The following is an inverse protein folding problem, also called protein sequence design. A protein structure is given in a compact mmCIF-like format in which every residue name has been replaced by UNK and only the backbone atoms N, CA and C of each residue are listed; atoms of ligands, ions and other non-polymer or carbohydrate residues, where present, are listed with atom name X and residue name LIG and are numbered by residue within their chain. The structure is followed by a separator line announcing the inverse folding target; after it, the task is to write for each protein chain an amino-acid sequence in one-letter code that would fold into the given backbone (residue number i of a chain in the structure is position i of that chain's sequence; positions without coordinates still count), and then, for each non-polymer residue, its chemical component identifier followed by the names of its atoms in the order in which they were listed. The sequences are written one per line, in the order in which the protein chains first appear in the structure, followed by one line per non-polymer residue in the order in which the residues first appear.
data_IF_086554245454
#
_entry.id   IF_086554245454
#
_cell.length_a   1.000
_cell.length_b   1.000
_cell.length_c   1.000
_cell.angle_alpha   90.00
_cell.angle_beta   90.00
_cell.angle_gamma   90.00
#
_symmetry.space_group_name_H-M   'P 1'
#
loop_
_entity.id
_entity.type
_entity.pdbx_description
1 polymer ?
#
# COMPACT_ATOMS: atom_id res chain seq x y z
N UNK A 1 -15.43 -5.01 -15.44
CA UNK A 1 -16.53 -5.04 -16.51
C UNK A 1 -15.45 -5.86 -17.43
N UNK A 2 -16.32 -7.27 -17.64
CA UNK A 2 -16.07 -7.76 -18.79
C UNK A 2 -16.88 -7.65 -20.16
N UNK A 3 -16.50 -7.08 -20.98
CA UNK A 3 -17.67 -6.68 -22.35
C UNK A 3 -17.57 -8.28 -22.63
N UNK A 4 -18.86 -8.47 -22.90
CA UNK A 4 -19.56 -9.76 -23.90
C UNK A 4 -18.27 -10.71 -24.36
N UNK A 5 -18.11 -11.91 -24.44
CA UNK A 5 -17.18 -12.04 -26.03
C UNK A 5 -15.20 -11.65 -25.52
N UNK A 6 -15.12 -10.79 -24.24
CA UNK A 6 -14.00 -10.84 -23.84
C UNK A 6 -13.49 -11.74 -22.85
N UNK A 7 -12.06 -12.25 -23.04
CA UNK A 7 -11.03 -13.13 -22.23
C UNK A 7 -9.79 -12.22 -21.12
N UNK A 8 -10.31 -12.62 -20.16
CA UNK A 8 -9.32 -11.90 -19.03
C UNK A 8 -7.76 -12.80 -19.57
N UNK A 9 -6.78 -11.94 -19.78
CA UNK A 9 -5.16 -12.51 -20.00
C UNK A 9 -4.76 -12.63 -19.08
N UNK A 10 -4.23 -11.60 -18.44
CA UNK A 10 -3.88 -11.46 -17.14
C UNK A 10 -4.12 -10.20 -16.55
N UNK A 11 -4.47 -10.20 -15.11
CA UNK A 11 -4.65 -9.61 -13.75
C UNK A 11 -3.59 -8.85 -12.87
N UNK A 12 -2.99 -7.73 -11.95
CA UNK A 12 -2.20 -7.48 -11.26
C UNK A 12 -2.64 -8.75 -9.96
N UNK A 13 -3.54 -9.36 -9.57
CA UNK A 13 -3.17 -10.77 -8.90
C UNK A 13 -2.13 -11.62 -9.23
N UNK A 14 -1.82 -11.66 -10.66
CA UNK A 14 -0.79 -12.74 -10.45
C UNK A 14 0.76 -11.86 -9.98
N UNK A 15 0.62 -10.35 -9.47
CA UNK A 15 1.63 -10.13 -9.30
C UNK A 15 1.47 -8.89 -7.97
N UNK A 16 1.39 -10.08 -6.79
CA UNK A 16 1.12 -9.23 -5.30
C UNK A 16 2.38 -8.06 -5.18
N UNK A 17 1.85 -6.42 -4.76
CA UNK A 17 2.35 -5.82 -4.78
C UNK A 17 3.36 -5.12 -5.63
N UNK A 18 3.17 -5.10 -7.37
CA UNK A 18 2.95 -4.82 -8.38
C UNK A 18 2.12 -3.53 -8.86
N UNK A 19 1.31 -3.19 -7.63
CA UNK A 19 0.87 -1.42 -7.86
C UNK A 19 0.71 -1.53 -6.48
N UNK A 20 1.42 -1.18 -5.74
CA UNK A 20 1.16 -0.90 -4.02
C UNK A 20 0.68 0.42 -4.01
N UNK A 21 -0.64 1.04 -3.21
CA UNK A 21 -1.08 2.10 -2.67
C UNK A 21 0.40 2.71 -1.67
N UNK A 22 0.81 4.21 -1.51
CA UNK A 22 1.64 4.21 -0.63
C UNK A 22 1.45 4.93 0.38
N UNK A 23 1.38 5.56 1.73
CA UNK A 23 1.38 6.44 2.29
C UNK A 23 2.60 7.59 2.37
N UNK A 24 2.39 8.91 1.41
CA UNK A 24 3.91 9.68 1.12
C UNK A 24 3.60 11.01 1.68
N UNK A 25 4.63 11.16 2.69
CA UNK A 25 4.91 12.33 3.14
C UNK A 25 6.42 13.10 2.77
N UNK A 26 6.92 14.34 3.24
CA UNK A 26 8.32 15.05 3.26
C UNK A 26 8.93 14.45 4.26
N UNK A 27 10.25 14.69 3.70
CA UNK A 27 11.06 14.78 4.53
C UNK A 27 11.18 15.72 6.23
N UNK A 28 10.49 16.71 5.86
CA UNK A 28 10.65 18.40 6.38
C UNK A 28 9.48 17.92 7.71
N UNK A 29 8.64 17.29 7.03
CA UNK A 29 7.39 16.66 7.87
C UNK A 29 7.92 15.66 9.12
N UNK A 30 8.42 14.63 8.50
CA UNK A 30 9.33 13.33 8.93
C UNK A 30 10.02 14.16 10.58
N UNK A 31 10.90 14.92 10.11
CA UNK A 31 12.31 15.68 10.96
C UNK A 31 11.63 16.50 12.05
N UNK A 32 10.78 17.35 11.61
CA UNK A 32 9.96 18.25 12.37
C UNK A 32 8.86 18.17 13.12
N UNK A 33 8.02 16.66 12.69
CA UNK A 33 6.63 16.59 13.43
C UNK A 33 6.51 14.95 13.20
N UNK A 34 7.43 14.21 13.36
CA UNK A 34 7.47 12.65 13.33
C UNK A 34 6.16 12.14 13.99
N UNK A 35 5.84 12.73 15.15
CA UNK A 35 4.69 12.01 16.11
C UNK A 35 3.44 12.42 15.39
N UNK A 36 3.54 13.18 14.22
CA UNK A 36 2.16 13.34 13.51
C UNK A 36 1.90 12.44 12.56
N UNK A 37 3.27 12.29 12.08
CA UNK A 37 3.47 10.74 10.77
C UNK A 37 3.07 9.86 11.90
N UNK A 38 3.49 9.32 12.79
CA UNK A 38 3.20 8.07 13.32
C UNK A 38 1.51 8.02 13.99
N UNK A 39 1.24 9.19 14.20
CA UNK A 39 -0.41 9.09 14.25
C UNK A 39 -1.06 8.51 13.31
N UNK A 40 -0.68 9.15 12.28
CA UNK A 40 -1.31 8.79 10.69
C UNK A 40 -1.04 7.40 10.53
N UNK A 41 -0.20 6.81 10.93
CA UNK A 41 0.14 5.08 10.78
C UNK A 41 -0.42 4.60 11.44
N UNK A 42 -0.34 4.91 12.88
CA UNK A 42 -1.34 4.14 14.24
C UNK A 42 -3.33 4.19 13.29
N UNK A 43 -3.51 5.87 12.95
CA UNK A 43 -4.99 5.56 12.85
C UNK A 43 -4.67 4.57 11.64
N UNK A 44 -4.34 4.44 10.38
CA UNK A 44 -4.44 3.65 9.23
C UNK A 44 -4.75 2.52 9.80
N UNK A 45 -3.76 1.56 10.72
CA UNK A 45 -3.96 0.53 11.26
C UNK A 45 -5.02 0.32 12.19
N UNK A 46 -5.62 1.21 12.58
CA UNK A 46 -7.12 1.37 13.68
C UNK A 46 -7.89 1.12 12.91
N UNK A 47 -7.90 1.87 11.61
CA UNK A 47 -8.62 1.85 10.43
C UNK A 47 -9.44 0.16 10.16
N UNK A 48 -7.45 -0.51 9.71
CA UNK A 48 -8.04 -1.60 9.47
C UNK A 48 -8.76 -3.06 10.11
N UNK A 49 -8.03 -2.83 11.63
CA UNK A 49 -9.44 -3.65 12.76
C UNK A 49 -10.71 -3.18 12.52
N UNK A 50 -11.17 -1.43 12.61
CA UNK A 50 -12.08 -1.46 12.92
C UNK A 50 -12.95 -2.07 11.52
N UNK A 51 -12.22 -1.97 10.03
CA UNK A 51 -12.95 -2.72 9.26
C UNK A 51 -13.03 -4.30 9.19
N UNK A 52 -12.13 -4.92 9.96
CA UNK A 52 -11.95 -6.18 10.35
C UNK A 52 -13.60 -6.49 11.39
N UNK A 53 -13.75 -5.94 12.02
CA UNK A 53 -14.52 -6.33 13.45
C UNK A 53 -16.20 -5.49 13.16
N UNK A 54 -15.90 -4.58 11.93
CA UNK A 54 -17.21 -4.08 11.80
C UNK A 54 -17.78 -3.90 10.04
N UNK A 55 -17.17 -4.90 9.29
CA UNK A 55 -17.01 -4.72 7.99
C UNK A 55 -18.52 -4.28 7.65
N UNK A 56 -19.66 -4.22 7.75
CA UNK A 56 -20.72 -3.67 7.18
C UNK A 56 -20.60 -1.95 7.13
N UNK A 57 -20.24 -1.98 8.95
CA UNK A 57 -20.82 -0.55 8.62
C UNK A 57 -19.26 0.53 8.27
N UNK A 58 -18.27 -0.58 7.93
CA UNK A 58 -17.26 0.50 7.27
C UNK A 58 -17.55 0.33 5.99
N UNK A 59 -18.17 -0.40 5.34
CA UNK A 59 -18.57 -0.32 3.85
C UNK A 59 -19.33 0.48 3.69
N UNK A 60 -20.75 0.78 4.41
CA UNK A 60 -21.60 1.45 4.60
C UNK A 60 -21.07 3.35 4.38
N UNK A 61 -19.81 3.46 5.27
CA UNK A 61 -19.17 5.11 5.15
C UNK A 61 -18.16 4.60 3.95
N UNK A 62 -17.19 4.57 3.82
CA UNK A 62 -16.64 4.29 2.65
C UNK A 62 -17.66 4.31 1.47
N UNK A 63 -18.68 3.56 0.83
CA UNK A 63 -19.64 3.67 -0.22
C UNK A 63 -19.95 4.91 -0.30
N UNK A 64 -20.50 5.70 0.84
CA UNK A 64 -20.85 6.68 1.31
C UNK A 64 -20.32 7.87 0.74
N UNK A 65 -18.83 7.71 1.27
CA UNK A 65 -17.79 8.50 1.02
C UNK A 65 -17.30 8.91 -0.61
N UNK A 66 -17.78 7.47 -1.46
CA UNK A 66 -17.12 6.87 -3.39
C UNK A 66 -18.66 7.84 -3.57
N UNK A 67 -19.50 7.67 -3.16
CA UNK A 67 -20.70 8.34 -3.84
C UNK A 67 -21.11 7.44 -4.64
N UNK A 68 -21.26 5.78 -4.02
CA UNK A 68 -21.66 4.61 -4.33
C UNK A 68 -22.43 3.76 -3.83
N UNK A 69 -23.28 3.00 -4.15
CA UNK A 69 -24.41 1.70 -3.44
C UNK A 69 -22.92 1.01 -2.34
N UNK A 70 -23.51 0.43 -1.85
CA UNK A 70 -22.38 -0.53 -0.67
C UNK A 70 -21.93 -1.77 -1.76
N UNK A 71 -23.04 -2.36 -2.46
CA UNK A 71 -22.70 -3.52 -3.41
C UNK A 71 -21.90 -2.51 -4.26
N UNK A 72 -21.50 -1.45 -5.23
CA UNK A 72 -20.92 -1.08 -6.01
C UNK A 72 -19.44 -1.18 -5.33
N UNK A 73 -20.20 -0.92 -4.15
CA UNK A 73 -18.23 -0.44 -3.15
C UNK A 73 -17.22 -1.47 -3.02
N UNK A 74 -18.38 -2.92 -2.70
CA UNK A 74 -17.87 -4.29 -2.26
C UNK A 74 -17.09 -4.59 -3.59
N UNK A 75 -17.71 -4.39 -4.66
CA UNK A 75 -16.92 -5.02 -6.09
C UNK A 75 -15.48 -4.10 -6.44
N UNK A 76 -15.15 -3.11 -5.46
CA UNK A 76 -13.96 -2.07 -5.54
C UNK A 76 -13.22 -2.95 -4.66
N UNK A 77 -13.42 -3.51 -3.71
CA UNK A 77 -12.79 -4.25 -2.55
C UNK A 77 -12.69 -5.74 -2.87
N UNK A 78 -13.16 -6.14 -4.10
CA UNK A 78 -12.41 -7.35 -4.96
C UNK A 78 -11.34 -7.83 -5.51
N UNK A 79 -10.68 -6.32 -5.89
CA UNK A 79 -9.29 -5.84 -7.04
C UNK A 79 -8.83 -5.56 -5.70
N UNK A 80 -8.93 -4.89 -4.62
CA UNK A 80 -7.54 -4.49 -3.37
C UNK A 80 -7.52 -5.26 -2.22
N UNK A 81 -6.04 -5.73 -1.98
CA UNK A 81 -5.76 -6.39 -1.19
C UNK A 81 -4.74 -5.15 -0.08
N UNK A 82 -5.74 -5.15 1.54
CA UNK A 82 -5.04 -4.80 2.23
C UNK A 82 -4.08 -5.38 2.64
N UNK A 83 -2.92 -4.61 3.19
CA UNK A 83 -1.75 -5.24 3.91
C UNK A 83 -1.78 -5.16 5.46
N UNK A 84 -1.11 -6.43 5.85
CA UNK A 84 -1.10 -6.32 7.69
C UNK A 84 0.56 -5.96 8.07
N UNK A 85 0.16 -5.75 9.25
CA UNK A 85 1.22 -5.02 9.84
C UNK A 85 2.27 -5.76 9.65
N UNK A 86 2.27 -7.48 9.49
CA UNK A 86 3.31 -7.89 8.99
C UNK A 86 4.11 -8.15 7.43
N UNK A 87 2.86 -7.77 6.91
CA UNK A 87 2.51 -7.64 5.64
C UNK A 87 3.61 -6.37 5.05
N UNK A 88 3.35 -5.47 5.64
CA UNK A 88 4.07 -3.63 5.66
C UNK A 88 5.05 -3.93 5.67
N UNK A 89 5.73 -4.85 6.86
CA UNK A 89 6.88 -5.29 7.32
C UNK A 89 8.03 -5.78 6.48
N UNK A 90 7.23 -6.83 5.75
CA UNK A 90 7.82 -8.08 4.63
C UNK A 90 8.25 -7.02 3.54
N UNK A 91 7.23 -6.04 3.05
CA UNK A 91 7.47 -5.42 2.17
C UNK A 91 7.94 -4.11 1.94
N UNK A 92 8.56 -3.90 2.89
CA UNK A 92 10.19 -3.12 3.35
C UNK A 92 11.01 -3.42 3.43
N UNK A 93 11.46 -4.96 3.58
CA UNK A 93 12.37 -5.75 3.72
C UNK A 93 12.93 -6.04 2.45
N UNK A 94 14.08 -5.99 2.68
CA UNK A 94 15.00 -6.73 1.58
C UNK A 94 15.03 -8.27 1.41
N UNK A 95 13.82 -8.87 1.28
CA UNK A 95 13.42 -10.40 0.79
C UNK A 95 13.61 -11.11 -0.44
N UNK A 96 13.96 -10.46 -1.01
CA UNK A 96 14.13 -11.13 -2.38
C UNK A 96 13.74 -10.63 -3.96
N UNK A 97 13.77 -11.26 -4.78
CA UNK A 97 13.69 -10.74 -6.26
C UNK A 97 12.47 -10.81 -6.39
N UNK A 98 10.80 -10.16 -5.63
CA UNK A 98 9.71 -10.45 -6.17
C UNK A 98 9.23 -9.17 -5.40
N UNK A 99 7.94 -9.11 -6.51
CA UNK A 99 7.60 -7.29 -6.42
C UNK A 99 6.86 -7.21 -5.33
N UNK A 100 6.53 -8.12 -4.37
CA UNK A 100 5.82 -7.66 -2.99
C UNK A 100 7.11 -7.11 -2.35
N UNK A 101 8.53 -7.13 -2.34
CA UNK A 101 9.73 -6.47 -1.96
C UNK A 101 9.26 -4.82 -2.09
N UNK A 102 9.10 -3.81 -1.42
CA UNK A 102 9.56 -2.51 -2.45
C UNK A 102 10.94 -2.26 -3.30
N UNK A 103 11.92 -2.16 -2.21
CA UNK A 103 13.05 -2.17 -2.61
C UNK A 103 12.89 -2.49 -4.10
N UNK A 104 13.06 -3.83 -4.01
CA UNK A 104 13.31 -4.66 -5.03
C UNK A 104 12.22 -3.79 -6.67
N UNK A 105 11.13 -4.00 -6.21
CA UNK A 105 10.09 -3.16 -7.17
C UNK A 105 10.23 -2.13 -7.70
N UNK A 106 10.87 -1.00 -6.94
CA UNK A 106 11.13 0.26 -7.07
C UNK A 106 11.85 0.33 -7.63
N UNK A 107 13.44 -0.83 -7.79
CA UNK A 107 14.53 -1.10 -8.56
C UNK A 107 13.91 -1.06 -9.65
N UNK A 108 12.77 -2.33 -10.39
CA UNK A 108 12.48 -2.89 -11.12
C UNK A 108 11.54 -1.64 -11.93
N UNK A 109 10.97 -0.83 -11.12
CA UNK A 109 10.40 0.47 -11.69
C UNK A 109 10.95 1.47 -12.29
N UNK A 110 11.64 1.54 -11.69
CA UNK A 110 13.00 2.51 -12.20
C UNK A 110 14.28 2.64 -13.28
N UNK A 111 14.12 1.27 -13.15
CA UNK A 111 14.83 0.69 -14.49
C UNK A 111 14.65 1.03 -15.59
N UNK A 112 12.54 0.49 -15.44
CA UNK A 112 12.22 0.80 -16.67
C UNK A 112 11.74 2.27 -17.17
N UNK A 113 11.65 3.08 -16.06
CA UNK A 113 11.30 4.44 -16.15
C UNK A 113 12.76 5.04 -17.12
N UNK A 114 14.04 4.65 -16.77
CA UNK A 114 14.94 5.05 -17.31
C UNK A 114 15.16 4.60 -18.33
N UNK A 115 14.52 3.16 -19.02
CA UNK A 115 15.00 2.48 -20.52
C UNK A 115 13.73 3.64 -21.20
N UNK A 116 13.09 3.75 -20.79
CA UNK A 116 11.93 4.75 -21.49
C UNK A 116 12.03 6.22 -21.59
N UNK A 117 12.76 6.68 -21.00
CA UNK A 117 13.30 7.80 -20.64
C UNK A 117 12.22 8.89 -20.47
N UNK A 118 11.64 8.27 -19.61
CA UNK A 118 10.65 8.91 -18.61
C UNK A 118 11.72 9.52 -17.25
N UNK A 119 12.33 8.98 -16.91
CA UNK A 119 13.13 9.74 -15.82
C UNK A 119 14.64 9.94 -16.34
N UNK A 120 15.72 10.60 -16.18
CA UNK A 120 17.13 10.68 -16.93
C UNK A 120 17.87 10.11 -16.25
N UNK A 121 17.92 9.45 -14.83
CA UNK A 121 18.50 8.93 -14.07
C UNK A 121 17.81 8.60 -12.72
N UNK A 122 18.50 7.20 -12.62
CA UNK A 122 17.93 6.39 -11.23
C UNK A 122 17.96 7.11 -10.23
N UNK A 123 16.68 7.60 -9.34
CA UNK A 123 17.19 8.65 -7.70
C UNK A 123 17.76 7.54 -6.75
N UNK A 124 18.03 7.96 -5.69
CA UNK A 124 18.61 7.22 -4.58
C UNK A 124 17.50 5.97 -4.05
N UNK A 125 17.55 5.06 -4.06
CA UNK A 125 16.13 4.29 -3.69
C UNK A 125 15.94 4.13 -2.10
N UNK A 126 17.13 3.81 -1.47
CA UNK A 126 17.33 3.58 0.04
C UNK A 126 16.98 4.90 0.71
N UNK A 127 16.58 6.52 0.03
CA UNK A 127 16.35 7.31 0.92
C UNK A 127 14.74 7.37 0.82
N UNK A 128 14.16 6.32 0.25
CA UNK A 128 12.65 6.72 -0.31
C UNK A 128 11.97 5.62 0.75
N UNK A 129 12.25 4.66 1.69
CA UNK A 129 11.47 4.08 2.50
C UNK A 129 11.55 4.11 3.93
N UNK A 130 10.70 4.46 4.19
CA UNK A 130 10.68 5.06 5.91
C UNK A 130 9.70 4.06 6.58
N UNK A 131 10.39 2.24 7.24
CA UNK A 131 9.72 1.48 7.87
C UNK A 131 9.63 1.52 9.40
N UNK A 132 10.15 2.77 9.77
CA UNK A 132 10.36 3.32 11.13
C UNK A 132 9.35 3.04 12.08
N UNK A 133 8.09 4.06 11.50
CA UNK A 133 6.83 4.08 11.49
C UNK A 133 6.13 3.00 12.29
N UNK A 134 5.96 1.93 10.83
CA UNK A 134 5.19 0.63 10.90
C UNK A 134 5.94 -0.31 12.11
N UNK A 135 7.31 -0.20 12.25
CA UNK A 135 7.86 -0.86 13.18
C UNK A 135 7.66 -0.74 14.63
N UNK A 136 7.60 0.63 14.72
CA UNK A 136 6.84 1.53 15.79
C UNK A 136 5.82 0.83 16.42
N UNK A 137 4.62 0.67 15.23
CA UNK A 137 3.32 0.18 15.60
C UNK A 137 3.08 -1.24 15.97
N UNK A 138 4.19 -1.97 15.26
CA UNK A 138 4.13 -3.21 15.26
C UNK A 138 4.63 -3.55 16.95
N UNK A 139 5.05 -3.06 17.38
CA UNK A 139 6.22 -2.62 18.95
C UNK A 139 5.37 -2.44 19.56
N UNK A 140 4.58 -1.67 19.60
CA UNK A 140 3.45 -0.99 20.29
C UNK A 140 2.23 -1.94 20.47
N UNK A 141 2.09 -2.58 19.56
CA UNK A 141 1.48 -3.95 19.57
C UNK A 141 1.46 -4.83 20.20
N UNK A 142 2.50 -5.15 20.36
CA UNK A 142 3.77 -6.69 20.70
C UNK A 142 3.32 -7.62 19.75
N UNK A 143 3.43 -7.43 18.30
CA UNK A 143 3.31 -7.90 16.90
C UNK A 143 4.88 -8.33 17.19
N UNK A 144 5.12 -9.37 17.34
CA UNK A 144 6.76 -9.76 17.35
C UNK A 144 7.04 -11.03 15.76
#
# INVERSE_FOLDING_TARGET
LTREGSKELITSAEFPGAIPDLLVTSQTLIDERPDQVQALVNTWFDIMTFIEENQERAYEIMATRASVSPDEFELYLEGTRFFTIEENLEAFSDGGEEMKYMPFAAEKMTDFMVSVGFIPEAPDLEAIFDPSFVETYAEEQGAE
#
